data_IF_319902269875
#
_entry.id   IF_319902269875
#
_cell.length_a   1.000
_cell.length_b   1.000
_cell.length_c   1.000
_cell.angle_alpha   90.00
_cell.angle_beta   90.00
_cell.angle_gamma   90.00
#
_symmetry.space_group_name_H-M   'P 1'
#
loop_
_entity.id
_entity.type
_entity.pdbx_description
1 polymer ?
#
# COMPACT_ATOMS: atom_id res chain seq x y z
N UNK A 1 -16.20 8.35 -13.96
CA UNK A 1 -15.36 7.42 -14.40
C UNK A 1 -16.34 5.91 -15.15
N UNK A 2 -16.17 5.36 -15.47
CA UNK A 2 -16.52 4.13 -16.03
C UNK A 2 -17.82 3.25 -15.18
N UNK A 3 -17.00 3.11 -13.59
CA UNK A 3 -17.73 2.97 -13.18
C UNK A 3 -18.52 3.03 -12.24
N UNK A 4 -18.77 4.67 -12.19
CA UNK A 4 -19.92 5.62 -11.43
C UNK A 4 -21.26 5.65 -12.41
N UNK A 5 -20.50 5.75 -13.68
CA UNK A 5 -21.85 5.88 -14.44
C UNK A 5 -22.57 4.28 -14.49
N UNK A 6 -22.02 3.02 -14.32
CA UNK A 6 -22.67 1.77 -14.03
C UNK A 6 -23.44 2.04 -12.41
N UNK A 7 -22.75 2.50 -11.47
CA UNK A 7 -23.74 2.77 -10.35
C UNK A 7 -24.58 4.02 -10.43
N UNK A 8 -24.54 4.98 -11.32
CA UNK A 8 -26.20 6.39 -11.43
C UNK A 8 -26.45 5.34 -12.26
N UNK A 9 -26.58 4.68 -13.03
CA UNK A 9 -27.30 4.31 -14.29
C UNK A 9 -27.49 2.56 -13.97
N UNK A 10 -28.49 2.45 -13.09
CA UNK A 10 -28.64 0.48 -12.66
C UNK A 10 -29.49 0.13 -13.10
N UNK A 11 -30.38 1.07 -14.20
CA UNK A 11 -31.10 0.40 -15.04
C UNK A 11 -30.90 0.17 -16.89
N UNK A 12 -29.62 0.37 -16.94
CA UNK A 12 -28.92 -0.14 -18.22
C UNK A 12 -27.75 -0.94 -17.86
N UNK A 13 -28.01 -2.02 -19.03
CA UNK A 13 -26.86 -2.95 -19.09
C UNK A 13 -25.78 -2.40 -19.12
N UNK A 14 -24.86 -3.50 -18.26
CA UNK A 14 -23.28 -3.01 -18.37
C UNK A 14 -22.41 -3.47 -19.74
N UNK A 15 -23.12 -4.12 -20.15
CA UNK A 15 -22.63 -4.14 -22.08
C UNK A 15 -22.96 -3.13 -22.66
N UNK A 16 -23.93 -2.35 -22.32
CA UNK A 16 -24.74 -1.16 -23.13
C UNK A 16 -23.18 -0.36 -22.60
N UNK A 17 -23.19 0.36 -21.59
CA UNK A 17 -22.11 0.96 -21.34
C UNK A 17 -21.10 0.43 -21.63
N UNK A 18 -19.97 -0.73 -21.51
CA UNK A 18 -19.19 -0.59 -22.26
C UNK A 18 -19.27 -0.47 -23.73
N UNK A 19 -20.18 -0.75 -24.79
CA UNK A 19 -19.91 -0.68 -25.88
C UNK A 19 -20.18 0.84 -26.26
N UNK A 20 -20.82 1.52 -25.50
CA UNK A 20 -20.72 3.30 -25.55
C UNK A 20 -19.56 3.99 -25.43
N UNK A 21 -18.46 3.35 -24.11
CA UNK A 21 -17.12 3.79 -23.65
C UNK A 21 -15.80 2.98 -25.01
N UNK A 22 -16.38 2.25 -25.64
CA UNK A 22 -15.38 1.27 -26.30
C UNK A 22 -14.48 0.48 -25.94
N UNK A 23 -15.06 -0.09 -24.71
CA UNK A 23 -14.48 -0.73 -23.79
C UNK A 23 -14.94 -2.61 -23.79
N UNK A 24 -14.15 -3.24 -23.61
CA UNK A 24 -14.83 -4.77 -23.51
C UNK A 24 -15.48 -5.09 -22.09
N UNK A 25 -16.29 -5.46 -22.30
CA UNK A 25 -17.36 -5.84 -20.79
C UNK A 25 -16.48 -6.66 -19.71
N UNK A 26 -15.65 -7.78 -20.36
CA UNK A 26 -15.08 -8.14 -19.09
C UNK A 26 -13.98 -7.17 -18.61
N UNK A 27 -13.45 -6.33 -18.94
CA UNK A 27 -12.92 -4.37 -18.48
C UNK A 27 -13.49 -4.30 -17.49
N UNK A 28 -15.04 -3.97 -17.97
CA UNK A 28 -16.15 -3.11 -16.97
C UNK A 28 -16.19 -3.82 -16.14
N UNK A 29 -16.23 -5.14 -16.12
CA UNK A 29 -16.91 -6.03 -15.21
C UNK A 29 -15.45 -5.87 -13.96
N UNK A 30 -14.43 -6.51 -14.23
CA UNK A 30 -13.64 -6.05 -13.35
C UNK A 30 -13.32 -4.77 -13.00
N UNK A 31 -13.36 -4.06 -13.24
CA UNK A 31 -13.27 -2.76 -12.13
C UNK A 31 -14.13 -2.01 -11.55
N UNK A 32 -15.53 -2.74 -12.19
CA UNK A 32 -16.98 -2.53 -10.96
C UNK A 32 -16.25 -3.75 -9.31
N UNK A 33 -15.82 -4.61 -9.77
CA UNK A 33 -15.88 -5.79 -8.88
C UNK A 33 -14.42 -4.86 -7.54
N UNK A 34 -13.54 -4.45 -8.82
CA UNK A 34 -12.32 -3.46 -7.90
C UNK A 34 -12.67 -2.79 -7.17
N UNK A 35 -13.56 -2.06 -7.74
CA UNK A 35 -14.00 -0.85 -6.90
C UNK A 35 -15.11 -1.15 -5.60
N UNK A 36 -16.02 -2.34 -5.97
CA UNK A 36 -16.53 -2.71 -4.44
C UNK A 36 -15.53 -3.27 -3.82
N UNK A 37 -14.83 -3.72 -4.34
CA UNK A 37 -13.78 -4.12 -3.04
C UNK A 37 -12.18 -3.10 -2.36
N UNK A 38 -12.13 -2.10 -3.19
CA UNK A 38 -11.37 -1.12 -2.91
C UNK A 38 -11.70 0.30 -2.36
N UNK A 39 -13.05 0.32 -3.54
CA UNK A 39 -13.62 1.98 -3.45
C UNK A 39 -12.29 2.53 -4.44
N UNK A 40 -12.67 3.75 -3.70
CA UNK A 40 -11.73 4.94 -4.59
C UNK A 40 -9.92 4.46 -4.82
N UNK A 41 -9.27 3.66 -4.21
CA UNK A 41 -8.43 3.15 -3.89
C UNK A 41 -8.23 2.19 -5.37
N UNK A 42 -9.04 1.90 -5.91
CA UNK A 42 -9.49 0.75 -7.16
C UNK A 42 -8.47 0.99 -8.23
N UNK A 43 -8.31 2.59 -8.75
CA UNK A 43 -7.71 2.89 -9.88
C UNK A 43 -6.29 3.73 -9.26
N UNK A 44 -5.24 2.40 -8.66
CA UNK A 44 -4.17 2.95 -8.36
C UNK A 44 -3.45 3.26 -9.43
N UNK A 45 -2.21 4.18 -9.77
CA UNK A 45 -1.67 4.25 -11.12
C UNK A 45 -0.28 3.23 -11.32
N UNK A 46 -0.11 2.96 -12.20
CA UNK A 46 1.28 2.10 -12.26
C UNK A 46 2.46 1.82 -11.61
N UNK A 47 2.88 0.92 -11.23
CA UNK A 47 3.67 0.42 -10.20
C UNK A 47 3.14 0.70 -8.80
N UNK A 48 1.92 0.75 -8.56
CA UNK A 48 1.47 1.08 -7.15
C UNK A 48 0.45 0.51 -6.71
N UNK A 49 0.70 -1.07 -5.32
CA UNK A 49 -0.32 -1.98 -5.32
C UNK A 49 -1.40 -1.54 -4.77
N UNK A 50 -2.83 -2.29 -5.48
CA UNK A 50 -4.15 -1.64 -5.17
C UNK A 50 -4.06 -2.23 -3.46
N UNK A 51 -4.29 -1.05 -2.81
CA UNK A 51 -4.29 -1.31 -1.42
C UNK A 51 -5.98 -1.17 -0.53
N UNK A 52 -6.24 -1.60 0.29
CA UNK A 52 -7.10 -0.72 1.23
C UNK A 52 -6.67 0.34 1.81
N UNK A 53 -7.61 0.99 2.81
CA UNK A 53 -6.60 1.58 3.41
C UNK A 53 -6.27 1.22 4.39
N UNK A 54 -7.04 0.43 5.33
CA UNK A 54 -6.15 -0.54 6.08
C UNK A 54 -5.03 -1.36 5.87
N UNK A 55 -5.09 -1.80 4.66
CA UNK A 55 -3.24 -2.12 4.02
C UNK A 55 -2.68 -1.78 4.27
N UNK A 56 -2.72 -0.08 3.48
CA UNK A 56 -1.83 0.99 3.58
C UNK A 56 -1.62 1.59 4.70
N UNK A 57 -2.37 2.02 5.80
CA UNK A 57 -1.78 1.93 6.99
C UNK A 57 -0.74 0.79 7.87
N UNK A 58 -1.46 -0.27 7.30
CA UNK A 58 -0.56 -1.83 8.19
C UNK A 58 0.68 -1.66 7.38
N UNK A 59 0.87 -1.44 6.14
CA UNK A 59 2.26 -0.96 5.74
C UNK A 59 2.91 -0.11 6.18
N UNK A 60 1.97 1.25 6.34
CA UNK A 60 3.21 2.59 6.94
C UNK A 60 3.92 1.96 8.09
N UNK A 61 3.19 1.56 9.09
CA UNK A 61 3.51 1.31 10.89
C UNK A 61 3.98 0.08 10.45
N UNK A 62 4.45 -1.46 9.62
CA UNK A 62 5.32 -1.97 9.29
C UNK A 62 6.25 -1.34 9.17
N UNK A 63 6.35 -0.58 8.52
CA UNK A 63 7.84 0.07 8.10
C UNK A 63 8.46 0.94 9.05
N UNK A 64 7.54 2.06 9.99
CA UNK A 64 7.80 2.98 11.02
C UNK A 64 8.59 1.82 12.16
N UNK A 65 8.32 0.72 12.46
CA UNK A 65 8.42 -0.59 13.43
C UNK A 65 9.63 -0.45 12.93
N UNK A 66 9.99 -0.83 11.75
CA UNK A 66 11.80 -1.94 11.09
C UNK A 66 12.41 -0.63 11.11
N UNK A 67 11.95 0.77 10.57
CA UNK A 67 13.18 2.02 10.86
C UNK A 67 13.66 1.79 12.37
N UNK A 68 12.46 2.25 13.29
CA UNK A 68 12.95 2.13 14.78
C UNK A 68 13.28 1.01 15.52
N UNK A 69 13.32 0.08 14.80
CA UNK A 69 14.17 -1.34 15.59
C UNK A 69 15.42 -1.79 14.92
N UNK A 70 15.95 -1.26 13.75
CA UNK A 70 17.06 -0.47 13.49
C UNK A 70 17.80 0.19 13.99
N UNK A 71 17.35 1.27 13.88
CA UNK A 71 17.88 2.55 14.83
C UNK A 71 18.32 2.32 16.31
N UNK A 72 17.27 1.63 17.09
CA UNK A 72 17.35 0.77 18.32
C UNK A 72 18.75 0.14 18.35
N UNK A 73 18.83 -1.29 17.00
CA UNK A 73 20.03 -2.08 17.39
C UNK A 73 21.24 -1.29 16.69
N UNK A 74 21.44 -0.15 16.24
CA UNK A 74 22.21 0.41 15.60
C UNK A 74 22.55 1.19 17.16
N UNK A 75 22.06 2.06 17.70
CA UNK A 75 22.38 2.33 19.35
C UNK A 75 22.75 1.37 20.23
N UNK A 76 22.40 -0.10 20.55
CA UNK A 76 22.75 -0.74 21.31
C UNK A 76 24.08 -1.52 20.94
N UNK A 77 24.19 -1.52 19.46
CA UNK A 77 25.56 -1.92 18.86
C UNK A 77 27.02 -0.68 19.08
N UNK A 78 26.34 0.35 19.19
CA UNK A 78 27.37 1.62 19.52
C UNK A 78 27.89 1.31 20.64
N UNK A 79 26.58 1.51 21.79
CA UNK A 79 26.53 1.23 23.35
C UNK A 79 27.74 0.38 23.96
N UNK A 80 27.39 -0.89 22.95
CA UNK A 80 28.06 -2.01 23.20
C UNK A 80 29.65 -2.03 23.09
N UNK A 81 30.04 -1.50 21.87
CA UNK A 81 31.04 -1.13 21.32
C UNK A 81 32.32 -0.17 22.52
N UNK A 82 31.64 0.95 23.21
CA UNK A 82 32.25 2.16 23.82
C UNK A 82 32.27 1.13 25.03
N UNK A 83 31.45 0.35 25.23
CA UNK A 83 31.26 0.07 26.85
C UNK A 83 32.74 -1.06 27.22
N UNK A 84 32.91 -1.69 26.04
CA UNK A 84 34.15 -2.53 25.63
C UNK A 84 35.84 -1.62 25.57
N UNK A 85 35.53 -0.71 24.97
CA UNK A 85 36.57 -0.09 24.85
C UNK A 85 37.30 0.71 26.53
N UNK A 86 36.97 1.14 27.24
CA UNK A 86 37.07 1.52 28.54
C UNK A 86 38.12 0.38 29.30
N UNK A 87 38.12 -0.72 29.55
CA UNK A 87 38.95 -1.71 30.29
C UNK A 87 40.68 -2.06 29.89
N UNK A 88 41.08 -1.22 28.55
CA UNK A 88 42.20 -1.60 28.47
C UNK A 88 43.13 -0.56 28.01
N UNK A 89 43.18 0.17 29.06
CA UNK A 89 44.60 1.01 29.87
C UNK A 89 44.16 1.24 30.77
N UNK A 90 45.09 0.81 31.72
CA UNK A 90 45.19 0.89 32.87
C UNK A 90 46.99 -0.05 33.11
N UNK A 91 47.56 1.13 32.54
CA UNK A 91 49.27 0.11 32.84
C UNK A 91 50.21 1.79 32.35
N UNK A 92 50.70 2.82 32.76
CA UNK A 92 51.74 3.51 32.45
C UNK A 92 51.51 4.45 34.13
#
# INVERSE_FOLDING_TARGET
MAVELCQTQQNRPKKEIAQELGITDNMLNRWVREHDKYGDNSFAGQGRPVMTDKEKELAQLRKELRETQIERDILKKAVSIFSKGDSRNTNS
#
